data_IF_491651441189
#
_entry.id   IF_491651441189
#
_cell.length_a   1.000
_cell.length_b   1.000
_cell.length_c   1.000
_cell.angle_alpha   90.00
_cell.angle_beta   90.00
_cell.angle_gamma   90.00
#
_symmetry.space_group_name_H-M   'P 1'
#
loop_
_entity.id
_entity.type
_entity.pdbx_description
1 polymer ?
#
# COMPACT_ATOMS: atom_id res chain seq x y z
N UNK A 1 -9.87 -44.86 -27.66
CA UNK A 1 -10.14 -43.72 -27.89
C UNK A 1 -11.31 -43.41 -26.73
N UNK A 2 -10.19 -42.52 -25.25
CA UNK A 2 -11.21 -41.85 -24.82
C UNK A 2 -10.14 -40.95 -24.31
N UNK A 3 -10.99 -39.66 -25.00
CA UNK A 3 -10.46 -38.41 -24.48
C UNK A 3 -9.82 -37.72 -23.15
N UNK A 4 -8.64 -37.75 -22.94
CA UNK A 4 -8.55 -37.15 -21.84
C UNK A 4 -8.48 -35.84 -21.90
N UNK A 5 -9.20 -34.64 -22.36
CA UNK A 5 -9.45 -33.44 -21.92
C UNK A 5 -9.96 -33.61 -20.43
N UNK A 6 -8.23 -33.74 -19.67
CA UNK A 6 -8.29 -33.34 -18.14
C UNK A 6 -8.19 -31.40 -18.41
N UNK A 7 -9.30 -31.23 -18.10
CA UNK A 7 -9.59 -29.35 -17.62
C UNK A 7 -8.70 -29.09 -16.79
N UNK A 8 -7.19 -28.62 -17.75
CA UNK A 8 -6.13 -27.72 -17.32
C UNK A 8 -6.39 -26.50 -16.47
N UNK A 9 -6.91 -26.89 -15.05
CA UNK A 9 -7.47 -25.68 -14.10
C UNK A 9 -5.83 -24.16 -14.66
N UNK A 10 -6.45 -23.72 -15.44
CA UNK A 10 -5.52 -22.58 -15.79
C UNK A 10 -4.65 -22.27 -14.93
N UNK A 11 -3.24 -22.24 -14.69
CA UNK A 11 -2.44 -21.61 -13.56
C UNK A 11 -3.17 -19.97 -13.38
N UNK A 12 -3.04 -20.20 -11.98
CA UNK A 12 -3.79 -18.72 -11.83
C UNK A 12 -2.56 -17.41 -12.23
N UNK A 13 -2.74 -16.40 -13.56
CA UNK A 13 -1.54 -15.53 -13.87
C UNK A 13 -1.44 -14.66 -12.78
N UNK A 14 -1.05 -13.43 -13.14
CA UNK A 14 -0.36 -12.45 -11.93
C UNK A 14 -1.28 -11.19 -12.01
N UNK A 15 -2.38 -11.96 -12.87
CA UNK A 15 -3.80 -10.42 -12.73
C UNK A 15 -4.24 -11.12 -11.55
N UNK A 16 -4.48 -12.43 -10.86
CA UNK A 16 -4.91 -12.35 -9.55
C UNK A 16 -4.63 -12.18 -8.03
N UNK A 17 -3.29 -11.72 -8.49
CA UNK A 17 -2.20 -11.24 -7.37
C UNK A 17 -3.00 -10.00 -6.55
N UNK A 18 -3.20 -9.99 -5.08
CA UNK A 18 -3.83 -9.28 -4.88
C UNK A 18 -2.58 -7.79 -4.56
N UNK A 19 -3.28 -6.84 -4.49
CA UNK A 19 -2.64 -5.96 -4.07
C UNK A 19 -1.53 -6.00 -2.89
N UNK A 20 -0.42 -5.10 -2.45
CA UNK A 20 0.82 -5.12 -0.90
C UNK A 20 0.61 -6.71 -0.73
N UNK A 21 0.80 -7.73 -1.53
CA UNK A 21 0.67 -9.20 -0.87
C UNK A 21 1.98 -9.12 -0.50
N UNK A 22 3.28 -9.24 -1.14
CA UNK A 22 4.71 -9.20 -0.52
C UNK A 22 4.83 -8.55 0.99
N UNK A 23 4.38 -6.85 1.25
CA UNK A 23 3.88 -6.32 2.24
C UNK A 23 3.61 -6.60 3.11
N UNK A 24 2.03 -7.50 2.59
CA UNK A 24 1.19 -7.95 4.12
C UNK A 24 1.67 -9.24 4.40
N UNK A 25 2.49 -10.23 3.61
CA UNK A 25 3.27 -11.37 4.20
C UNK A 25 4.16 -11.16 4.95
N UNK A 26 5.56 -10.28 4.61
CA UNK A 26 6.20 -9.70 5.80
C UNK A 26 5.92 -8.80 6.72
N UNK A 27 4.51 -8.14 6.66
CA UNK A 27 4.23 -7.87 7.98
C UNK A 27 3.50 -9.16 8.67
N UNK A 28 2.93 -9.91 8.27
CA UNK A 28 1.84 -10.88 8.79
C UNK A 28 3.56 -11.45 9.21
N UNK A 29 4.25 -12.30 8.90
CA UNK A 29 5.37 -12.80 9.59
C UNK A 29 6.10 -12.29 10.61
N UNK A 30 5.89 -11.00 10.84
CA UNK A 30 6.98 -10.58 11.98
C UNK A 30 5.66 -10.16 13.08
N UNK A 31 4.76 -10.04 12.84
CA UNK A 31 3.22 -9.66 13.46
C UNK A 31 2.91 -11.23 14.40
N UNK A 32 3.23 -12.26 13.48
CA UNK A 32 3.50 -13.64 14.10
C UNK A 32 4.27 -14.18 15.43
N UNK A 33 5.17 -13.26 15.95
CA UNK A 33 6.39 -12.83 16.91
C UNK A 33 6.07 -12.02 17.75
N UNK A 34 4.91 -11.41 17.66
CA UNK A 34 4.40 -10.75 18.78
C UNK A 34 3.70 -11.36 20.16
N UNK A 35 3.98 -11.25 21.24
CA UNK A 35 3.25 -11.73 22.30
C UNK A 35 1.74 -11.67 22.83
N UNK A 36 0.96 -12.61 22.52
CA UNK A 36 -0.29 -12.44 23.29
C UNK A 36 -0.78 -11.37 24.59
N UNK A 37 -1.77 -10.68 23.64
CA UNK A 37 -2.12 -9.31 24.57
C UNK A 37 -2.84 -10.00 25.95
N UNK A 38 -2.88 -9.23 27.02
CA UNK A 38 -3.77 -9.57 28.26
C UNK A 38 -5.01 -9.17 27.74
N UNK A 39 -5.64 -10.04 28.84
CA UNK A 39 -7.09 -9.24 28.65
C UNK A 39 -7.26 -7.92 28.85
N UNK A 40 -6.35 -7.15 30.31
CA UNK A 40 -6.17 -5.46 30.46
C UNK A 40 -5.97 -4.82 29.15
N UNK A 41 -5.14 -5.58 28.53
CA UNK A 41 -4.12 -4.75 27.20
C UNK A 41 -5.49 -4.89 25.98
N UNK A 42 -5.98 -5.76 26.20
CA UNK A 42 -7.60 -5.81 25.08
C UNK A 42 -8.34 -4.71 25.06
N UNK A 43 -8.92 -5.14 27.12
CA UNK A 43 -10.07 -4.23 27.58
C UNK A 43 -9.44 -2.02 27.23
N UNK A 44 -8.64 -2.15 27.35
CA UNK A 44 -8.01 -0.55 27.37
C UNK A 44 -7.50 -0.25 26.12
N UNK A 45 -7.59 -1.02 24.91
CA UNK A 45 -7.33 -0.85 24.02
C UNK A 45 -5.28 -0.61 23.13
N UNK A 46 -4.78 -1.29 23.54
CA UNK A 46 -3.38 -0.98 23.88
C UNK A 46 -3.35 -2.07 22.04
N UNK A 47 -2.67 -1.38 21.17
CA UNK A 47 -2.60 -1.45 19.80
C UNK A 47 -1.69 -3.20 19.69
N UNK A 48 -2.41 -4.09 18.89
CA UNK A 48 -1.71 -5.30 18.86
C UNK A 48 -0.66 -5.41 17.79
N UNK A 49 -0.38 -4.44 16.96
CA UNK A 49 0.68 -4.05 15.81
C UNK A 49 1.95 -4.37 16.41
N UNK A 50 2.93 -5.42 16.11
CA UNK A 50 3.91 -5.29 16.70
C UNK A 50 5.00 -4.06 16.31
N UNK A 51 5.72 -3.81 16.96
CA UNK A 51 6.28 -2.66 16.20
C UNK A 51 7.20 -2.50 15.84
N UNK A 52 8.08 -3.96 14.99
CA UNK A 52 8.69 -4.03 14.16
C UNK A 52 7.73 -3.85 12.60
N UNK A 53 6.53 -4.57 13.07
CA UNK A 53 5.81 -5.08 11.89
C UNK A 53 5.18 -3.48 10.98
N UNK A 54 5.22 -2.18 12.12
CA UNK A 54 4.53 -0.90 11.94
C UNK A 54 4.79 -0.38 10.14
N UNK A 55 6.30 -0.68 9.92
CA UNK A 55 6.29 -0.01 9.11
C UNK A 55 5.67 -0.76 7.43
N UNK A 56 6.10 -2.35 7.32
CA UNK A 56 5.37 -2.82 6.78
C UNK A 56 3.90 -2.98 6.53
N UNK A 57 2.93 -2.75 7.95
CA UNK A 57 1.77 -2.09 7.71
C UNK A 57 1.29 -1.08 7.34
N UNK A 58 2.43 -0.23 7.37
CA UNK A 58 1.94 1.28 6.88
C UNK A 58 2.41 1.30 5.04
N UNK A 59 3.23 0.24 5.06
CA UNK A 59 3.47 0.00 3.38
C UNK A 59 2.09 -0.70 2.82
N UNK A 60 2.05 -1.74 3.05
CA UNK A 60 0.98 -2.31 2.91
C UNK A 60 -0.60 -1.67 2.54
N UNK A 61 -0.98 -0.96 3.88
CA UNK A 61 -1.89 0.24 3.55
C UNK A 61 -1.93 1.13 2.05
N UNK A 62 -0.36 1.37 2.03
CA UNK A 62 -0.12 2.57 0.96
C UNK A 62 -0.25 1.58 -0.39
N UNK A 63 0.48 0.74 -0.67
CA UNK A 63 -0.28 0.10 -2.10
C UNK A 63 -1.71 -0.65 -1.72
N UNK A 64 -2.26 -0.78 -1.35
CA UNK A 64 -4.03 -0.84 -0.89
C UNK A 64 -4.49 0.16 -1.50
N UNK A 65 -4.17 1.55 -1.22
CA UNK A 65 -4.39 3.01 -1.55
C UNK A 65 -4.60 3.07 -3.04
N UNK A 66 -3.31 2.86 -3.44
CA UNK A 66 -2.67 3.26 -4.82
C UNK A 66 -3.38 2.17 -5.86
N UNK A 67 -3.41 0.87 -5.69
CA UNK A 67 -4.00 -0.35 -5.80
C UNK A 67 -5.86 0.44 -6.25
N UNK A 68 -6.01 0.71 -5.62
CA UNK A 68 -8.11 1.99 -5.41
C UNK A 68 -7.53 2.63 -6.45
N UNK A 69 -6.49 3.55 -6.19
CA UNK A 69 -6.91 4.91 -7.44
C UNK A 69 -6.75 4.31 -8.78
N UNK A 70 -5.67 3.25 -8.74
CA UNK A 70 -5.15 2.71 -9.81
C UNK A 70 -6.41 1.85 -10.95
N UNK A 71 -7.74 1.37 -9.89
CA UNK A 71 -9.09 0.74 -10.05
C UNK A 71 -9.79 1.37 -10.66
N UNK A 72 -9.65 2.49 -10.89
CA UNK A 72 -10.75 3.46 -11.29
C UNK A 72 -10.34 3.80 -12.77
N UNK A 73 -9.22 3.29 -13.53
CA UNK A 73 -8.24 3.95 -14.76
C UNK A 73 -9.41 3.37 -15.61
N UNK A 74 -9.95 2.51 -15.70
CA UNK A 74 -10.87 1.75 -17.07
C UNK A 74 -10.41 0.62 -17.51
N UNK A 75 -11.34 0.26 -18.47
CA UNK A 75 -10.88 -1.22 -19.19
C UNK A 75 -9.50 -0.82 -19.91
N UNK A 76 -9.33 -0.09 -20.75
CA UNK A 76 -8.10 0.13 -21.26
C UNK A 76 -6.85 0.11 -20.98
N UNK A 77 -6.73 0.38 -19.70
CA UNK A 77 -5.60 -0.26 -18.36
C UNK A 77 -5.33 -1.58 -17.78
N UNK A 78 -4.33 -2.26 -17.93
CA UNK A 78 -4.17 -3.06 -17.25
C UNK A 78 -3.27 -3.07 -15.96
N UNK A 79 -3.67 -3.51 -15.05
CA UNK A 79 -2.62 -3.42 -13.36
C UNK A 79 -2.71 -4.41 -12.80
N UNK A 80 -1.67 -5.24 -12.74
CA UNK A 80 -0.83 -6.08 -12.27
C UNK A 80 -0.34 -5.61 -10.92
N UNK A 81 -0.21 -6.32 -9.72
CA UNK A 81 0.30 -5.92 -8.36
C UNK A 81 1.55 -6.96 -8.37
N UNK A 82 2.21 -6.43 -6.74
CA UNK A 82 3.01 -7.13 -6.22
C UNK A 82 3.76 -8.08 -7.70
N UNK A 83 4.22 -7.59 -8.48
CA UNK A 83 5.36 -8.22 -9.79
C UNK A 83 6.34 -8.85 -9.47
N UNK A 84 6.92 -10.17 -9.23
CA UNK A 84 8.11 -10.51 -8.64
C UNK A 84 8.96 -10.24 -9.50
N UNK A 85 10.15 -10.46 -9.18
CA UNK A 85 11.29 -9.92 -10.42
C UNK A 85 12.65 -10.01 -9.56
N UNK A 86 12.98 -10.65 -10.57
CA UNK A 86 14.91 -11.33 -10.68
C UNK A 86 14.82 -13.07 -9.99
N UNK A 87 15.08 -12.92 -8.37
CA UNK A 87 15.35 -14.18 -7.76
C UNK A 87 13.77 -14.38 -6.70
N UNK A 88 13.38 -13.88 -7.36
CA UNK A 88 12.17 -13.69 -6.21
C UNK A 88 12.47 -12.74 -4.60
N UNK A 89 13.36 -12.38 -4.68
CA UNK A 89 13.97 -11.48 -3.47
C UNK A 89 13.26 -10.12 -3.41
N UNK A 90 12.64 -9.28 -4.55
CA UNK A 90 12.03 -7.85 -4.37
C UNK A 90 10.61 -8.21 -5.64
N UNK A 91 10.03 -7.50 -4.96
CA UNK A 91 8.44 -7.76 -5.81
C UNK A 91 7.80 -6.12 -6.43
N UNK A 92 8.02 -5.75 -7.44
CA UNK A 92 7.60 -4.28 -8.15
C UNK A 92 5.81 -4.26 -7.70
N UNK A 93 5.66 -2.93 -7.04
CA UNK A 93 4.40 -2.46 -6.19
C UNK A 93 3.34 -3.11 -7.32
N UNK A 94 3.24 -2.08 -8.10
CA UNK A 94 2.28 -2.56 -9.29
C UNK A 94 3.40 -2.13 -11.01
N UNK A 95 2.64 -2.71 -11.35
CA UNK A 95 2.63 -2.60 -12.78
C UNK A 95 1.52 -1.97 -14.08
N UNK A 96 1.55 -1.21 -14.53
CA UNK A 96 0.27 -0.63 -14.97
C UNK A 96 0.77 -0.42 -17.02
N UNK A 97 0.10 -0.70 -17.55
CA UNK A 97 0.09 -1.35 -19.25
C UNK A 97 -1.62 -0.26 -19.42
N UNK A 98 -0.78 0.93 -20.60
CA UNK A 98 -2.33 1.30 -21.40
C UNK A 98 -2.15 2.30 -22.87
N UNK A 99 -2.68 3.19 -22.88
CA UNK A 99 -2.33 3.74 -23.70
C UNK A 99 -1.34 4.76 -23.85
N UNK A 100 -1.12 5.10 -22.77
CA UNK A 100 0.15 5.76 -21.98
C UNK A 100 1.49 5.49 -22.27
N UNK A 101 1.49 3.61 -22.53
CA UNK A 101 2.58 2.77 -21.84
C UNK A 101 2.54 2.19 -21.28
N UNK A 102 3.84 1.82 -20.59
CA UNK A 102 4.21 0.53 -19.73
C UNK A 102 4.58 1.35 -18.79
N UNK A 103 4.15 1.66 -17.25
CA UNK A 103 5.07 2.14 -16.12
C UNK A 103 4.67 1.19 -14.87
N UNK A 104 6.03 1.46 -14.23
CA UNK A 104 6.49 0.90 -12.83
C UNK A 104 5.73 1.84 -11.68
N UNK A 105 5.34 1.55 -10.82
CA UNK A 105 4.79 2.38 -9.76
C UNK A 105 5.41 2.06 -8.13
N UNK A 106 6.22 3.08 -7.70
CA UNK A 106 6.74 2.49 -6.52
C UNK A 106 6.04 3.07 -5.33
N UNK A 107 5.47 2.55 -4.44
CA UNK A 107 4.35 3.15 -3.44
C UNK A 107 5.36 3.15 -2.56
N UNK A 108 4.83 4.73 -1.52
CA UNK A 108 5.60 5.55 -0.50
C UNK A 108 4.63 6.42 0.35
N UNK A 109 4.57 5.65 1.78
CA UNK A 109 3.38 6.07 2.62
C UNK A 109 4.21 6.95 3.63
N UNK A 110 4.91 7.82 3.32
CA UNK A 110 5.89 8.86 4.11
C UNK A 110 4.74 9.95 4.98
N UNK A 111 5.22 9.85 6.32
CA UNK A 111 5.02 11.29 7.09
C UNK A 111 5.97 12.15 7.09
N UNK A 112 5.53 13.97 6.47
CA UNK A 112 6.64 14.81 6.75
C UNK A 112 6.90 15.05 5.47
N UNK A 113 7.71 16.49 5.26
CA UNK A 113 8.14 17.08 4.14
C UNK A 113 9.10 16.67 3.33
N UNK A 114 8.41 16.28 2.03
CA UNK A 114 8.99 15.70 0.74
C UNK A 114 10.00 16.23 0.09
N UNK A 115 11.20 16.39 -0.22
CA UNK A 115 11.82 17.42 -1.25
C UNK A 115 12.47 16.18 -2.56
N UNK A 116 12.20 16.52 -3.95
CA UNK A 116 12.33 16.00 -5.05
C UNK A 116 13.13 17.09 -5.61
N UNK A 117 14.29 16.56 -5.96
CA UNK A 117 15.27 16.99 -7.33
C UNK A 117 16.35 16.29 -7.84
N UNK A 118 16.05 16.22 -9.37
CA UNK A 118 17.14 15.61 -9.94
C UNK A 118 17.02 13.98 -9.72
N UNK A 119 18.11 13.34 -8.82
CA UNK A 119 18.27 12.19 -8.66
C UNK A 119 17.81 11.87 -7.07
N UNK A 120 17.76 12.79 -6.42
CA UNK A 120 17.54 12.99 -5.16
C UNK A 120 15.77 13.26 -4.42
N UNK A 121 14.90 12.08 -3.47
CA UNK A 121 14.45 12.29 -2.89
C UNK A 121 14.82 12.03 -1.79
N UNK A 122 14.17 12.96 -0.73
CA UNK A 122 14.36 13.05 0.94
C UNK A 122 13.09 12.98 1.42
N UNK A 123 13.31 12.94 2.38
CA UNK A 123 12.13 12.83 4.00
C UNK A 123 12.28 13.19 5.13
N UNK A 124 12.19 14.37 5.11
CA UNK A 124 12.25 15.01 6.51
C UNK A 124 13.79 15.57 6.54
N UNK A 125 14.34 16.05 4.90
CA UNK A 125 16.00 16.31 5.63
C UNK A 125 16.75 15.02 4.98
N UNK A 126 16.03 13.95 5.41
CA UNK A 126 16.99 13.00 5.15
C UNK A 126 16.86 11.95 3.41
N UNK A 127 17.82 12.20 3.12
CA UNK A 127 18.24 11.65 1.61
C UNK A 127 18.04 9.87 1.55
N UNK A 128 16.94 9.51 0.82
CA UNK A 128 16.48 8.35 -0.36
C UNK A 128 17.03 7.47 -1.29
N UNK A 129 17.34 6.34 -1.30
CA UNK A 129 17.55 5.50 -2.15
C UNK A 129 16.35 5.28 -3.57
N UNK A 130 14.91 6.12 -3.37
CA UNK A 130 13.77 5.66 -3.64
C UNK A 130 13.87 6.03 -5.31
N UNK A 131 14.63 6.77 -5.64
CA UNK A 131 14.90 7.37 -7.37
C UNK A 131 15.55 6.07 -7.93
N UNK A 132 16.66 6.15 -7.40
CA UNK A 132 17.49 5.00 -7.53
C UNK A 132 16.85 3.49 -7.87
N UNK A 133 16.16 2.95 -6.76
CA UNK A 133 15.35 2.01 -6.94
C UNK A 133 14.68 1.78 -8.38
N UNK A 134 13.69 2.88 -7.94
CA UNK A 134 12.79 2.54 -9.09
C UNK A 134 13.04 2.85 -10.47
N UNK A 135 14.47 3.40 -10.73
CA UNK A 135 15.22 3.50 -11.80
C UNK A 135 15.51 1.99 -12.72
N UNK A 136 16.13 1.19 -11.47
CA UNK A 136 16.37 -0.50 -11.44
C UNK A 136 15.20 -1.37 -11.56
N UNK A 137 14.15 -1.03 -10.76
CA UNK A 137 12.86 -1.41 -10.99
C UNK A 137 11.90 -1.38 -12.39
N UNK A 138 12.43 -0.28 -12.97
CA UNK A 138 11.64 0.32 -14.39
C UNK A 138 13.07 -0.76 -15.27
N UNK A 139 13.99 -0.52 -15.15
CA UNK A 139 15.25 -0.73 -16.14
C UNK A 139 15.00 -2.64 -16.16
N UNK A 140 14.83 -3.28 -15.02
CA UNK A 140 14.60 -4.76 -14.71
C UNK A 140 12.98 -5.25 -15.61
N UNK A 141 12.07 -4.51 -15.49
CA UNK A 141 10.74 -4.41 -16.29
C UNK A 141 11.01 -4.37 -17.43
N UNK A 142 11.86 -3.48 -17.94
CA UNK A 142 11.60 -3.39 -19.15
C UNK A 142 12.68 -4.11 -20.46
N UNK A 143 13.68 -4.49 -19.63
CA UNK A 143 14.60 -5.99 -20.24
C UNK A 143 13.20 -7.18 -20.04
N UNK A 144 12.86 -7.67 -18.96
CA UNK A 144 12.58 -8.39 -18.69
C UNK A 144 11.02 -9.19 -20.09
N UNK A 145 10.29 -7.34 -19.79
CA UNK A 145 8.94 -7.04 -21.22
C UNK A 145 9.51 -7.54 -22.65
N UNK A 146 10.45 -6.51 -22.95
CA UNK A 146 11.52 -6.22 -24.12
C UNK A 146 11.96 -8.19 -24.78
N UNK A 147 12.33 -8.86 -24.09
CA UNK A 147 12.61 -10.07 -24.50
C UNK A 147 11.43 -11.47 -24.36
N UNK A 148 10.53 -11.07 -23.71
CA UNK A 148 9.15 -12.12 -23.90
C UNK A 148 8.38 -10.98 -25.38
N UNK A 149 8.68 -10.10 -24.89
CA UNK A 149 7.98 -9.34 -26.61
C UNK A 149 9.14 -9.63 -27.59
N UNK A 150 9.98 -9.62 -28.11
CA UNK A 150 11.11 -10.05 -28.86
C UNK A 150 10.90 -8.66 -29.48
N UNK A 151 10.59 -7.33 -28.88
CA UNK A 151 11.10 -6.26 -29.35
C UNK A 151 11.32 -5.30 -27.73
N UNK A 152 11.90 -3.76 -28.39
CA UNK A 152 12.01 -2.92 -27.02
C UNK A 152 10.55 -2.39 -26.45
N UNK A 153 10.43 -2.47 -25.69
CA UNK A 153 9.29 -2.26 -24.13
C UNK A 153 10.02 -1.35 -23.53
N UNK A 154 9.82 0.06 -23.30
CA UNK A 154 10.08 1.19 -22.61
C UNK A 154 9.36 1.07 -21.37
N UNK A 155 9.30 0.97 -20.19
CA UNK A 155 9.10 0.91 -18.85
C UNK A 155 9.57 2.30 -18.38
N UNK A 156 7.97 3.11 -17.64
CA UNK A 156 8.53 4.18 -17.27
C UNK A 156 8.01 4.10 -15.47
N UNK A 157 9.22 4.49 -14.60
CA UNK A 157 9.25 4.46 -13.35
C UNK A 157 8.18 5.82 -13.08
N UNK A 158 7.61 5.96 -11.55
CA UNK A 158 6.82 6.28 -11.41
C UNK A 158 6.73 6.31 -9.73
N UNK A 159 7.13 7.45 -8.42
CA UNK A 159 6.99 6.94 -7.23
C UNK A 159 5.70 7.73 -6.84
N UNK A 160 4.56 7.04 -5.93
CA UNK A 160 3.71 7.52 -5.18
C UNK A 160 3.49 7.40 -4.09
N UNK A 161 3.07 8.85 -3.43
CA UNK A 161 3.56 8.94 -2.48
C UNK A 161 1.64 8.94 -1.59
N UNK A 162 1.32 8.45 -0.91
CA UNK A 162 0.32 8.43 0.15
C UNK A 162 0.63 9.39 1.32
N UNK A 163 1.27 10.61 0.53
CA UNK A 163 1.29 11.87 1.43
C UNK A 163 0.21 12.61 1.83
N UNK A 164 -0.06 13.30 2.66
CA UNK A 164 -0.80 14.48 2.61
C UNK A 164 0.10 15.68 2.51
N UNK A 165 1.12 15.64 2.77
CA UNK A 165 2.36 16.90 3.13
C UNK A 165 2.31 17.43 1.31
N UNK A 166 2.47 18.76 1.01
CA UNK A 166 3.13 19.36 -0.13
C UNK A 166 4.61 19.04 -0.26
N UNK A 167 4.41 18.27 -1.70
CA UNK A 167 6.12 18.16 -2.58
C UNK A 167 6.85 19.40 -2.87
N UNK A 168 8.18 19.44 -1.96
CA UNK A 168 8.95 20.11 -2.29
C UNK A 168 9.86 20.19 -3.67
N UNK A 169 9.63 20.58 -4.81
CA UNK A 169 10.35 20.25 -6.06
C UNK A 169 11.42 21.22 -5.85
N UNK A 170 12.47 20.86 -5.98
CA UNK A 170 13.81 21.78 -6.21
C UNK A 170 13.86 22.00 -8.11
N UNK A 171 15.05 22.85 -8.39
CA UNK A 171 15.32 23.36 -9.29
C UNK A 171 15.26 22.58 -10.56
N UNK A 172 16.55 21.14 -10.10
CA UNK A 172 16.41 20.15 -11.37
C UNK A 172 15.29 19.41 -11.26
N UNK A 173 14.96 19.57 -12.63
CA UNK A 173 13.99 18.19 -12.96
C UNK A 173 14.52 17.00 -12.43
N UNK A 174 12.84 15.94 -11.86
CA UNK A 174 13.14 15.07 -11.09
C UNK A 174 13.56 13.78 -12.29
N UNK A 175 14.49 12.86 -12.11
CA UNK A 175 14.80 11.75 -12.88
C UNK A 175 13.53 10.73 -13.23
N UNK A 176 12.79 10.68 -11.97
CA UNK A 176 11.39 10.00 -11.88
C UNK A 176 10.56 10.88 -11.12
N UNK A 177 9.06 10.91 -12.33
CA UNK A 177 8.12 11.11 -11.70
C UNK A 177 7.69 10.76 -10.06
N UNK A 178 7.54 12.17 -9.53
CA UNK A 178 6.94 11.90 -7.98
C UNK A 178 5.49 12.90 -8.01
N UNK A 179 4.54 11.60 -7.56
CA UNK A 179 2.90 12.32 -7.63
C UNK A 179 2.31 11.96 -6.12
N UNK A 180 1.50 12.59 -5.72
CA UNK A 180 0.55 11.91 -4.68
C UNK A 180 -0.56 11.06 -5.54
N UNK A 181 -0.55 10.36 -4.51
CA UNK A 181 -2.00 9.19 -4.96
C UNK A 181 -3.25 10.02 -5.41
N UNK A 182 -3.50 10.88 -4.80
CA UNK A 182 -5.01 10.85 -5.64
C UNK A 182 -4.55 12.20 -7.04
N UNK A 183 -3.71 12.20 -7.32
CA UNK A 183 -3.21 12.68 -8.67
C UNK A 183 -2.83 11.69 -9.77
N UNK A 184 -2.63 10.04 -9.67
CA UNK A 184 -2.51 8.99 -10.02
C UNK A 184 -3.07 8.76 -11.20
N UNK A 185 -4.59 8.68 -11.14
CA UNK A 185 -4.96 8.23 -11.96
C UNK A 185 -5.33 9.15 -13.55
N UNK A 186 -5.95 10.34 -12.32
CA UNK A 186 -5.69 11.79 -13.77
C UNK A 186 -4.32 11.98 -14.27
N UNK A 187 -3.30 11.73 -13.61
CA UNK A 187 -2.43 12.09 -14.60
C UNK A 187 -1.68 11.23 -15.85
N UNK A 188 -2.16 9.49 -15.07
CA UNK A 188 -1.87 8.46 -16.26
C UNK A 188 -2.89 8.89 -17.09
N UNK A 189 -4.17 9.32 -17.42
CA UNK A 189 -4.99 9.50 -18.08
C UNK A 189 -4.79 10.96 -19.00
N UNK A 190 -3.87 11.47 -18.61
CA UNK A 190 -4.06 12.90 -19.57
C UNK A 190 -2.65 12.41 -20.13
N UNK A 191 -1.76 11.48 -20.51
CA UNK A 191 -0.47 11.61 -21.52
C UNK A 191 -1.19 11.27 -22.53
N UNK A 192 -0.48 11.44 -23.38
CA UNK A 192 -0.57 11.15 -24.84
C UNK A 192 -0.91 9.34 -25.12
N UNK A 193 -1.49 8.97 -25.68
CA UNK A 193 -1.77 7.64 -26.61
C UNK A 193 -0.42 7.67 -27.34
N UNK A 194 0.47 6.59 -27.02
CA UNK A 194 1.07 5.56 -27.43
C UNK A 194 1.63 4.59 -27.71
N UNK A 195 0.65 3.56 -27.56
CA UNK A 195 0.72 2.57 -27.63
C UNK A 195 -0.70 2.28 -28.55
N UNK A 196 -0.97 1.27 -29.72
CA UNK A 196 -1.99 1.02 -30.09
C UNK A 196 -2.85 -0.39 -29.44
N UNK A 197 -3.90 -0.42 -29.48
CA UNK A 197 -5.09 -0.94 -28.77
C UNK A 197 -3.96 -3.06 -28.83
N UNK A 198 -3.86 -3.27 -30.23
CA UNK A 198 -2.69 -4.58 -29.88
C UNK A 198 -1.54 -4.43 -29.24
N UNK A 199 -0.93 -3.67 -28.92
CA UNK A 199 0.69 -3.30 -27.93
C UNK A 199 -0.37 -3.62 -26.93
N UNK A 200 -1.23 -2.65 -26.19
CA UNK A 200 -1.33 -2.87 -25.23
C UNK A 200 -1.86 -4.45 -24.71
N UNK A 201 -2.97 -5.19 -25.73
CA UNK A 201 -3.35 -6.34 -25.64
C UNK A 201 -2.16 -7.70 -25.47
N UNK A 202 -1.37 -7.12 -26.18
CA UNK A 202 -0.14 -7.94 -26.25
C UNK A 202 0.97 -7.70 -25.09
N UNK A 203 1.14 -6.72 -24.31
CA UNK A 203 2.11 -6.30 -23.40
C UNK A 203 1.23 -6.64 -21.82
N UNK A 204 0.09 -6.51 -22.34
CA UNK A 204 -0.98 -7.20 -21.19
C UNK A 204 -0.54 -8.55 -20.78
N UNK A 205 -0.91 -9.30 -21.99
CA UNK A 205 -0.67 -10.73 -21.82
C UNK A 205 0.61 -11.25 -21.84
N UNK A 206 1.49 -10.69 -22.06
CA UNK A 206 3.18 -11.15 -21.47
C UNK A 206 3.03 -10.86 -20.22
N UNK A 207 2.62 -9.88 -19.72
CA UNK A 207 2.99 -8.72 -18.36
C UNK A 207 2.28 -10.22 -17.35
N UNK A 208 1.28 -10.68 -17.61
CA UNK A 208 0.57 -11.26 -16.79
C UNK A 208 0.47 -13.47 -16.70
N UNK A 209 1.89 -13.54 -17.10
CA UNK A 209 2.69 -14.31 -17.40
C UNK A 209 3.82 -14.60 -16.40
N UNK A 210 3.57 -15.33 -15.73
CA UNK A 210 5.04 -15.68 -14.74
C UNK A 210 6.05 -15.79 -15.11
N UNK A 211 6.19 -16.51 -16.38
CA UNK A 211 7.52 -16.85 -16.74
C UNK A 211 8.08 -15.48 -17.50
N UNK A 212 7.47 -14.36 -17.15
CA UNK A 212 7.69 -13.37 -18.15
C UNK A 212 8.88 -12.60 -16.57
N UNK A 213 8.96 -13.01 -16.19
CA UNK A 213 9.08 -12.27 -14.84
C UNK A 213 10.11 -12.73 -13.68
N UNK A 214 9.72 -14.38 -13.63
CA UNK A 214 10.79 -15.03 -13.27
C UNK A 214 10.93 -16.42 -14.02
N UNK A 215 12.18 -17.11 -13.72
CA UNK A 215 12.30 -18.70 -14.42
C UNK A 215 11.89 -19.80 -13.70
N UNK A 216 11.44 -20.00 -12.36
CA UNK A 216 10.53 -20.78 -11.37
C UNK A 216 9.37 -20.28 -11.03
N UNK A 217 8.50 -21.32 -11.29
CA UNK A 217 6.55 -21.16 -10.10
C UNK A 217 7.22 -20.75 -9.15
N UNK A 218 6.76 -19.70 -8.49
CA UNK A 218 6.25 -19.40 -7.30
C UNK A 218 4.96 -19.64 -6.75
N UNK A 219 4.66 -20.77 -5.96
CA UNK A 219 3.49 -20.74 -5.29
C UNK A 219 2.79 -20.07 -5.01
N UNK A 220 1.41 -19.21 -5.33
CA UNK A 220 0.69 -18.59 -5.16
C UNK A 220 -1.05 -18.90 -4.05
N UNK A 221 -0.97 -20.10 -3.66
CA UNK A 221 -2.12 -20.60 -3.32
C UNK A 221 -2.47 -19.88 -2.23
N UNK A 222 -1.82 -19.35 -1.57
CA UNK A 222 -1.79 -18.22 -0.52
C UNK A 222 -2.50 -17.02 -0.28
N UNK A 223 -2.74 -16.25 -1.65
CA UNK A 223 -2.53 -15.28 -1.60
C UNK A 223 -4.16 -14.73 -0.82
N UNK A 224 -5.22 -15.11 -1.14
CA UNK A 224 -6.40 -15.07 -0.21
C UNK A 224 -5.84 -15.10 1.31
N UNK A 225 -5.45 -15.94 1.93
CA UNK A 225 -5.35 -16.61 2.87
C UNK A 225 -4.22 -15.22 3.68
N UNK A 226 -3.73 -14.92 3.00
CA UNK A 226 -2.56 -13.77 3.56
C UNK A 226 -3.30 -12.22 3.64
N UNK A 227 -4.19 -12.27 2.55
CA UNK A 227 -5.22 -10.85 2.43
C UNK A 227 -6.24 -11.12 3.64
N UNK A 228 -6.82 -12.23 3.93
CA UNK A 228 -7.98 -12.14 5.02
C UNK A 228 -7.15 -11.93 6.67
N UNK A 229 -5.96 -12.85 6.64
CA UNK A 229 -5.15 -12.44 7.83
C UNK A 229 -4.74 -10.94 8.19
N UNK A 230 -4.50 -10.65 7.27
CA UNK A 230 -3.92 -9.05 7.25
C UNK A 230 -5.17 -8.05 7.61
N UNK A 231 -6.33 -8.40 7.10
CA UNK A 231 -7.77 -7.58 7.30
C UNK A 231 -8.59 -7.76 8.63
N UNK A 232 -7.52 -8.88 9.14
CA UNK A 232 -8.43 -9.23 10.41
C UNK A 232 -7.40 -8.90 11.38
N UNK A 233 -6.01 -8.72 11.26
CA UNK A 233 -5.10 -7.39 12.23
C UNK A 233 -5.91 -6.22 11.69
N UNK A 234 -5.93 -5.59 10.39
CA UNK A 234 -6.33 -3.90 10.18
C UNK A 234 -8.12 -4.12 11.38
N UNK A 235 -9.01 -5.24 11.46
CA UNK A 235 -9.97 -5.31 12.37
C UNK A 235 -9.63 -4.67 13.77
N UNK A 236 -8.49 -5.42 14.01
CA UNK A 236 -8.25 -5.45 15.64
C UNK A 236 -7.44 -4.45 16.01
N UNK A 237 -7.00 -3.85 15.19
CA UNK A 237 -5.83 -2.54 15.32
C UNK A 237 -6.83 -1.68 15.13
N UNK A 238 -8.27 -1.58 14.94
CA UNK A 238 -9.17 -0.26 14.62
C UNK A 238 -9.89 -0.44 15.66
N UNK A 239 -10.44 -1.72 16.04
CA UNK A 239 -11.14 -1.60 17.49
C UNK A 239 -10.24 -1.72 18.84
N UNK A 240 -8.85 -1.86 18.49
CA UNK A 240 -8.03 -1.44 19.79
C UNK A 240 -8.06 0.21 19.75
N UNK A 241 -8.09 0.81 18.57
CA UNK A 241 -8.11 2.38 18.29
C UNK A 241 -9.31 2.79 18.83
N UNK A 242 -10.51 2.37 18.56
CA UNK A 242 -11.66 2.97 19.38
C UNK A 242 -11.48 2.60 20.77
N UNK A 243 -11.15 1.53 21.31
CA UNK A 243 -11.41 1.33 22.31
C UNK A 243 -10.50 2.31 23.43
N UNK A 244 -9.40 2.31 22.39
CA UNK A 244 -8.44 3.20 23.43
C UNK A 244 -9.01 5.21 23.50
N UNK A 245 -9.36 5.25 22.18
CA UNK A 245 -10.32 6.51 22.31
C UNK A 245 -11.13 6.35 23.20
N UNK A 246 -12.15 6.03 23.44
CA UNK A 246 -13.58 5.77 24.48
C UNK A 246 -12.35 6.00 25.91
N UNK A 247 -11.58 5.23 25.97
CA UNK A 247 -11.47 5.47 27.71
C UNK A 247 -10.76 6.99 27.70
N UNK A 248 -9.74 7.32 27.09
CA UNK A 248 -9.50 8.76 26.95
C UNK A 248 -10.71 9.83 26.99
N UNK A 249 -11.70 9.34 26.36
CA UNK A 249 -12.38 10.14 26.67
C UNK A 249 -13.55 10.23 28.10
N UNK A 250 -14.07 8.81 28.51
CA UNK A 250 -14.06 8.42 29.83
C UNK A 250 -12.99 9.31 30.68
N UNK A 251 -12.00 9.04 30.82
CA UNK A 251 -10.64 9.68 31.70
C UNK A 251 -10.47 11.60 31.58
N UNK A 252 -11.82 12.26 30.67
CA UNK A 252 -11.54 13.26 30.56
C UNK A 252 -12.45 14.29 30.66
N UNK A 253 -14.12 13.06 30.45
CA UNK A 253 -15.10 14.02 30.57
C UNK A 253 -15.85 13.65 32.20
N UNK A 254 -15.27 12.63 32.47
CA UNK A 254 -16.14 12.19 33.91
C UNK A 254 -15.36 12.85 34.79
N UNK A 255 -14.10 12.89 35.08
CA UNK A 255 -13.75 14.32 35.99
C UNK A 255 -14.52 15.90 35.81
N UNK A 256 -14.71 16.17 34.07
CA UNK A 256 -15.31 17.12 33.91
C UNK A 256 -16.82 17.27 34.62
N UNK A 257 -17.50 16.12 34.13
CA UNK A 257 -18.81 16.09 35.08
C UNK A 257 -19.04 15.64 36.28
N UNK A 258 -18.31 15.40 36.93
CA UNK A 258 -18.44 15.06 38.14
C UNK A 258 -17.85 16.16 39.28
N UNK A 259 -16.94 17.12 38.77
CA UNK A 259 -16.80 18.93 39.19
C UNK A 259 -17.77 19.23 38.70
N UNK A 260 -18.52 19.78 37.95
CA UNK A 260 -19.70 20.48 37.51
C UNK A 260 -21.04 19.80 38.44
N UNK A 261 -21.17 18.53 38.67
CA UNK A 261 -22.33 17.70 39.57
C UNK A 261 -21.63 18.82 41.36
N UNK A 262 -20.09 18.47 41.46
CA UNK A 262 -20.17 19.02 42.81
C UNK A 262 -20.27 20.79 42.70
N UNK A 263 -20.17 21.11 42.19
CA UNK A 263 -20.09 22.88 42.06
C UNK A 263 -21.81 23.15 42.21
N UNK A 264 -22.44 22.27 41.67
CA UNK A 264 -23.82 22.62 41.26
C UNK A 264 -24.74 21.72 42.63
N UNK A 265 -24.10 21.20 43.44
CA UNK A 265 -24.72 20.73 44.90
C UNK A 265 -24.27 21.63 45.99
N UNK A 266 -23.15 22.03 46.24
CA UNK A 266 -22.36 22.77 47.31
C UNK A 266 -23.48 23.99 47.14
N UNK A 267 -23.72 25.10 46.97
CA UNK A 267 -24.22 26.16 46.96
C UNK A 267 -25.52 25.36 47.99
N UNK A 268 -26.42 24.32 47.60
CA UNK A 268 -27.56 23.61 48.40
C UNK A 268 -27.43 23.02 49.50
N UNK A 269 -26.00 22.41 49.87
CA UNK A 269 -25.56 21.98 50.91
C UNK A 269 -25.28 22.72 52.22
N UNK A 270 -24.71 23.87 51.84
CA UNK A 270 -23.95 25.15 52.75
C UNK A 270 -25.21 25.99 52.76
N UNK A 271 -26.34 26.35 52.39
CA UNK A 271 -27.81 26.63 52.76
C UNK A 271 -28.42 26.42 53.56
N UNK A 272 -28.11 24.91 53.68
CA UNK A 272 -29.04 23.53 54.31
C UNK A 272 -28.43 23.75 55.65
N UNK A 273 -27.03 23.87 56.03
CA UNK A 273 -26.47 23.83 57.09
C UNK A 273 -26.68 25.18 57.65
N UNK A 274 -26.90 26.30 57.36
CA UNK A 274 -26.85 27.85 58.02
C UNK A 274 -28.86 27.95 58.29
N UNK A 275 -29.26 27.12 58.16
CA UNK A 275 -30.54 26.88 58.53
C UNK A 275 -31.33 26.11 60.15
N UNK A 276 -29.97 25.79 60.72
CA UNK A 276 -30.30 24.71 61.65
C UNK A 276 -28.97 25.48 62.98
#
# INVERSE_FOLDING_TARGET
>A
MIDNHADVAAQPTLRSRAPAYSVMQECLRIQATAPPQSAAARLFGQNPLHPEARSWYRGALGEIEVAEVLSKLGSDWTVLHAVPVGSGSSDIDHVVIGPAGVFTINTKNHTGKIFVAGGTLSVNGHKTDHIRNSLHEAGRASRLLSISAGTPVRVTPLIVLVSTEPIKKGRTKPKVTVLPSNWLSRWLKRRPRILSEQSIERYAKLAEQRGTWHAQPVVFDDTLRHVQRFQRLQHEIALARQRNRTWIAMATLLPIAMAIVLIAVLPGVIMAGLNH
#
